data_IF_108878738871
#
_entry.id   IF_108878738871
#
_cell.length_a   1.000
_cell.length_b   1.000
_cell.length_c   1.000
_cell.angle_alpha   90.00
_cell.angle_beta   90.00
_cell.angle_gamma   90.00
#
_symmetry.space_group_name_H-M   'P 1'
#
loop_
_entity.id
_entity.type
_entity.pdbx_description
1 polymer ?
#
# COMPACT_ATOMS: atom_id res chain seq x y z
N UNK A 1 34.77 17.58 -13.72
CA UNK A 1 32.99 17.32 -13.77
C UNK A 1 32.42 15.52 -12.83
N UNK A 2 31.57 16.27 -12.32
CA UNK A 2 31.02 15.55 -11.01
C UNK A 2 30.10 14.93 -11.85
N UNK A 3 29.54 13.85 -11.78
CA UNK A 3 28.75 12.79 -12.26
C UNK A 3 28.23 11.85 -10.95
N UNK A 4 26.72 12.54 -11.06
CA UNK A 4 26.39 11.19 -10.52
C UNK A 4 25.33 10.45 -10.98
N UNK A 5 25.87 9.16 -10.71
CA UNK A 5 24.60 7.91 -11.27
C UNK A 5 24.15 7.67 -10.32
N UNK A 6 22.61 7.51 -9.92
CA UNK A 6 21.95 6.90 -9.10
C UNK A 6 21.23 5.22 -9.62
N UNK A 7 21.64 4.35 -9.62
CA UNK A 7 20.69 2.74 -10.10
C UNK A 7 19.79 2.60 -9.19
N UNK A 8 18.54 2.59 -9.03
CA UNK A 8 17.56 2.03 -7.94
C UNK A 8 16.35 0.91 -8.98
N UNK A 9 17.06 -0.42 -7.84
CA UNK A 9 16.33 -1.72 -8.09
C UNK A 9 15.10 -1.90 -7.39
N UNK A 10 14.46 -1.99 -7.72
CA UNK A 10 13.41 -2.22 -6.10
C UNK A 10 12.31 -3.42 -6.87
N UNK A 11 11.76 -4.25 -6.57
CA UNK A 11 10.47 -5.14 -6.83
C UNK A 11 10.50 -4.98 -8.58
N UNK A 12 10.91 -5.51 -9.64
CA UNK A 12 11.14 -5.32 -10.75
C UNK A 12 11.06 -3.92 -11.22
N UNK A 13 11.40 -2.91 -10.94
CA UNK A 13 11.32 -1.26 -10.88
C UNK A 13 12.53 -0.92 -11.12
N UNK A 14 12.80 -0.52 -12.19
CA UNK A 14 14.40 -0.31 -12.57
C UNK A 14 13.90 1.12 -13.10
N UNK A 15 15.54 2.26 -12.35
CA UNK A 15 14.95 3.75 -12.17
C UNK A 15 16.77 3.82 -12.34
N UNK A 16 16.67 4.84 -13.00
CA UNK A 16 18.16 5.67 -13.47
C UNK A 16 18.35 6.63 -13.31
N UNK A 17 19.23 7.11 -12.39
CA UNK A 17 19.02 9.02 -12.44
C UNK A 17 20.61 9.42 -12.55
N UNK A 18 21.12 10.78 -13.59
CA UNK A 18 21.58 11.41 -14.14
C UNK A 18 21.74 12.71 -13.41
N UNK A 19 23.28 12.92 -12.80
CA UNK A 19 23.13 14.58 -11.93
C UNK A 19 24.33 14.90 -12.20
N UNK A 20 24.76 16.15 -13.47
CA UNK A 20 25.69 16.97 -13.19
C UNK A 20 24.85 18.50 -13.11
N UNK A 21 26.21 19.33 -13.42
CA UNK A 21 25.66 20.88 -12.83
C UNK A 21 25.14 21.58 -13.89
N UNK A 22 25.21 21.04 -15.04
CA UNK A 22 23.97 21.64 -16.42
C UNK A 22 22.44 20.62 -16.30
N UNK A 23 21.99 19.52 -15.89
CA UNK A 23 20.86 19.21 -15.72
C UNK A 23 21.16 17.97 -14.95
N UNK A 24 19.91 17.00 -14.69
CA UNK A 24 19.08 16.22 -14.62
C UNK A 24 18.69 15.10 -15.47
N UNK A 25 19.11 13.69 -15.76
CA UNK A 25 18.13 12.84 -16.39
C UNK A 25 17.90 11.36 -15.59
N UNK A 26 16.55 11.12 -15.72
CA UNK A 26 16.02 10.17 -15.38
C UNK A 26 15.83 9.50 -16.56
N UNK A 27 15.71 8.23 -16.39
CA UNK A 27 14.80 6.59 -17.00
C UNK A 27 14.31 5.44 -15.85
N UNK A 28 13.31 5.31 -16.65
CA UNK A 28 12.62 4.23 -15.77
C UNK A 28 11.97 2.89 -16.72
N UNK A 29 12.17 1.92 -16.06
CA UNK A 29 11.24 0.76 -16.91
C UNK A 29 10.02 1.40 -16.77
N UNK A 30 9.12 0.71 -17.74
CA UNK A 30 7.45 0.87 -17.82
C UNK A 30 6.67 0.15 -17.66
N UNK A 31 7.00 -1.42 -17.51
CA UNK A 31 6.24 -2.17 -16.52
C UNK A 31 5.43 -1.65 -15.56
N UNK A 32 4.25 -2.09 -15.38
CA UNK A 32 3.60 -2.32 -14.54
C UNK A 32 2.96 -3.86 -14.24
N UNK A 33 3.06 -4.19 -13.08
CA UNK A 33 2.33 -5.63 -12.55
C UNK A 33 0.62 -5.29 -11.68
N UNK A 34 -0.03 -5.83 -12.33
CA UNK A 34 -1.51 -5.60 -12.01
C UNK A 34 -1.80 -7.20 -11.51
N UNK A 35 -2.18 -7.31 -9.84
CA UNK A 35 -2.50 -8.61 -9.26
C UNK A 35 -4.10 -8.51 -9.56
N UNK A 36 -4.95 -9.29 -10.03
CA UNK A 36 -6.17 -9.52 -9.86
C UNK A 36 -6.43 -10.97 -9.50
N UNK A 37 -7.09 -11.16 -8.44
CA UNK A 37 -7.84 -12.35 -7.96
C UNK A 37 -6.32 -13.77 -8.55
N UNK A 38 -5.28 -13.37 -8.05
CA UNK A 38 -4.44 -14.47 -7.94
C UNK A 38 -3.72 -14.66 -9.54
N UNK A 39 -4.33 -13.32 -10.69
CA UNK A 39 -3.77 -13.64 -12.42
C UNK A 39 -2.71 -12.48 -12.17
N UNK A 40 -1.78 -12.45 -12.45
CA UNK A 40 -0.96 -11.15 -12.84
C UNK A 40 -1.05 -10.64 -14.37
N UNK A 41 -1.66 -9.42 -14.35
CA UNK A 41 -1.13 -8.49 -15.70
C UNK A 41 0.02 -7.65 -15.62
N UNK A 42 0.44 -7.84 -16.82
CA UNK A 42 1.63 -6.67 -17.01
C UNK A 42 1.24 -5.80 -17.89
N UNK A 43 1.10 -4.74 -17.62
CA UNK A 43 0.68 -3.82 -18.74
C UNK A 43 2.58 -2.29 -19.09
N UNK A 44 2.56 -2.23 -19.61
CA UNK A 44 4.07 -1.24 -20.61
C UNK A 44 3.85 -0.37 -20.79
N UNK A 45 2.74 0.58 -20.32
CA UNK A 45 2.55 1.89 -20.48
C UNK A 45 2.83 2.77 -19.26
N UNK A 46 3.25 2.42 -18.04
CA UNK A 46 2.97 2.72 -16.61
C UNK A 46 4.19 4.12 -17.22
N UNK A 47 3.47 5.57 -16.61
CA UNK A 47 4.50 6.60 -16.30
C UNK A 47 4.75 6.45 -15.12
N UNK A 48 6.87 6.75 -14.66
CA UNK A 48 7.14 6.11 -13.44
C UNK A 48 8.43 7.68 -12.91
N UNK A 49 8.18 8.32 -14.00
CA UNK A 49 8.58 9.87 -13.62
C UNK A 49 7.98 11.09 -14.26
N UNK A 50 8.17 11.71 -12.91
CA UNK A 50 7.52 12.75 -13.26
C UNK A 50 7.83 14.53 -12.87
N UNK A 51 7.22 15.31 -13.56
CA UNK A 51 8.05 16.86 -13.08
C UNK A 51 6.90 17.45 -11.85
N UNK A 52 8.01 17.59 -11.24
CA UNK A 52 7.76 17.85 -9.44
C UNK A 52 7.28 19.46 -9.51
N UNK A 53 8.05 20.49 -10.15
CA UNK A 53 8.00 21.93 -10.50
C UNK A 53 8.09 22.27 -11.91
N UNK A 54 7.40 23.15 -12.54
CA UNK A 54 7.09 23.61 -13.86
C UNK A 54 8.38 24.79 -13.96
N UNK A 55 8.83 25.00 -12.83
CA UNK A 55 9.49 26.36 -12.66
C UNK A 55 11.59 26.31 -12.58
N UNK A 56 11.31 25.08 -11.92
CA UNK A 56 12.51 24.52 -11.15
C UNK A 56 12.57 22.87 -11.45
N UNK A 57 14.14 22.56 -11.64
CA UNK A 57 14.56 21.40 -12.83
C UNK A 57 14.20 19.92 -11.23
N UNK A 58 12.93 19.97 -10.87
CA UNK A 58 12.80 18.92 -9.77
C UNK A 58 11.97 18.14 -10.57
N UNK A 59 12.32 16.83 -10.37
CA UNK A 59 11.49 15.49 -10.70
C UNK A 59 11.54 14.25 -10.13
N UNK A 60 10.47 13.78 -9.59
CA UNK A 60 10.22 12.81 -9.05
C UNK A 60 10.06 11.26 -9.39
N UNK A 61 10.56 9.87 -9.01
CA UNK A 61 10.28 8.89 -9.71
C UNK A 61 9.31 8.13 -8.80
N UNK A 62 8.32 7.28 -8.78
CA UNK A 62 7.82 5.87 -8.50
C UNK A 62 8.26 4.64 -8.79
N UNK A 63 8.27 4.15 -7.67
CA UNK A 63 7.69 2.83 -7.75
C UNK A 63 6.92 1.99 -6.90
N UNK A 64 6.64 0.41 -7.31
CA UNK A 64 5.53 -0.26 -6.92
C UNK A 64 4.42 0.16 -6.76
N UNK A 65 3.10 0.48 -6.24
CA UNK A 65 2.37 1.12 -6.30
C UNK A 65 2.00 2.37 -7.16
N UNK A 66 1.17 2.35 -8.47
CA UNK A 66 0.74 3.42 -9.22
C UNK A 66 -0.44 4.75 -8.93
N UNK A 67 -0.36 3.98 -7.77
CA UNK A 67 -1.88 4.45 -7.13
C UNK A 67 -2.16 4.83 -5.57
N UNK A 68 -2.41 5.59 -5.00
CA UNK A 68 -2.50 6.34 -3.88
C UNK A 68 -3.96 6.22 -3.42
N UNK A 69 -4.39 5.25 -2.67
CA UNK A 69 -5.81 5.53 -2.06
C UNK A 69 -7.17 5.64 -3.54
N UNK A 70 -6.57 5.11 -4.89
CA UNK A 70 -7.65 4.78 -6.54
C UNK A 70 -7.41 6.15 -6.69
N UNK A 71 -6.61 6.78 -6.89
CA UNK A 71 -5.77 8.39 -7.05
C UNK A 71 -4.51 8.23 -7.71
N UNK A 72 -4.19 8.14 -9.06
CA UNK A 72 -3.31 7.36 -9.46
C UNK A 72 -2.14 8.58 -8.89
N UNK A 73 -1.27 8.50 -8.76
CA UNK A 73 0.25 9.30 -8.51
C UNK A 73 0.22 10.76 -9.20
N UNK A 74 0.12 10.44 -10.47
CA UNK A 74 0.39 11.44 -11.75
C UNK A 74 -0.66 12.74 -11.20
N UNK A 75 -1.86 12.44 -11.09
CA UNK A 75 -2.94 13.02 -10.77
C UNK A 75 -2.27 13.66 -9.14
N UNK A 76 -1.98 13.36 -8.57
CA UNK A 76 -1.53 13.80 -7.04
C UNK A 76 -0.43 14.83 -7.36
N UNK A 77 0.67 14.55 -8.24
CA UNK A 77 1.73 15.66 -8.77
C UNK A 77 1.23 16.46 -9.57
N UNK A 78 0.34 16.58 -10.82
CA UNK A 78 -0.20 17.29 -11.43
C UNK A 78 -0.77 18.58 -10.01
N UNK A 79 -1.49 18.31 -9.30
CA UNK A 79 -2.30 18.42 -8.36
C UNK A 79 -1.22 19.43 -7.14
N UNK A 80 -0.14 19.07 -6.60
CA UNK A 80 1.27 19.24 -5.72
C UNK A 80 1.82 20.34 -6.51
N UNK A 81 2.19 20.25 -7.93
CA UNK A 81 2.81 21.22 -8.91
C UNK A 81 2.03 22.62 -9.26
N UNK A 82 0.52 22.45 -9.30
CA UNK A 82 -0.36 23.36 -9.23
C UNK A 82 -0.03 24.24 -8.07
N UNK A 83 -0.21 23.44 -7.09
CA UNK A 83 -0.12 24.28 -5.40
C UNK A 83 1.42 24.85 -5.37
N UNK A 84 2.58 23.97 -5.94
CA UNK A 84 3.58 24.81 -5.69
C UNK A 84 4.21 25.75 -6.34
N UNK A 85 3.32 25.98 -7.67
CA UNK A 85 3.59 27.52 -8.25
C UNK A 85 4.90 27.25 -8.73
N UNK A 86 5.49 28.61 -8.78
CA UNK A 86 6.71 29.37 -8.81
C UNK A 86 7.82 29.63 -7.63
N UNK A 87 7.29 28.66 -6.57
CA UNK A 87 8.10 28.33 -5.44
C UNK A 87 8.95 27.49 -5.34
N UNK A 88 9.80 27.54 -4.71
CA UNK A 88 11.16 26.69 -5.00
C UNK A 88 11.80 26.06 -3.52
N UNK A 89 12.29 25.37 -2.86
CA UNK A 89 12.84 24.81 -1.27
C UNK A 89 14.37 25.38 -1.40
N UNK A 90 15.09 25.73 -0.72
CA UNK A 90 16.06 25.70 -0.20
C UNK A 90 17.46 24.59 -1.35
N UNK A 91 17.11 23.53 -0.12
CA UNK A 91 17.17 22.12 -0.37
C UNK A 91 16.42 21.31 -1.40
N UNK A 92 16.80 20.24 -2.04
CA UNK A 92 16.09 19.08 -2.68
C UNK A 92 15.18 18.42 -1.78
N UNK A 93 16.05 18.20 -0.40
CA UNK A 93 15.13 17.41 0.49
C UNK A 93 14.05 18.25 1.42
N UNK A 94 13.71 19.07 1.34
CA UNK A 94 12.59 19.74 1.59
C UNK A 94 11.58 19.12 0.88
N UNK A 95 11.80 19.58 -0.51
CA UNK A 95 10.39 18.86 -1.31
C UNK A 95 9.49 17.62 -0.81
N UNK A 96 9.89 16.80 -0.71
CA UNK A 96 9.51 15.33 -0.13
C UNK A 96 8.79 15.89 1.33
N UNK A 97 9.13 16.41 2.42
CA UNK A 97 8.48 16.98 3.64
C UNK A 97 6.98 18.03 3.32
N UNK A 98 7.53 18.93 1.96
CA UNK A 98 6.20 19.63 1.49
C UNK A 98 5.30 19.01 1.11
N UNK A 99 5.72 18.00 0.30
CA UNK A 99 4.86 17.29 -0.73
C UNK A 99 4.26 16.65 0.45
N UNK A 100 4.64 15.52 1.03
CA UNK A 100 3.88 14.46 2.06
C UNK A 100 2.77 15.41 2.72
N UNK A 101 3.17 16.58 3.52
CA UNK A 101 2.18 17.95 4.21
C UNK A 101 0.88 18.18 3.23
N UNK A 102 1.15 18.12 1.53
CA UNK A 102 0.32 18.45 0.84
C UNK A 102 -0.53 17.43 0.98
N UNK A 103 -0.25 15.87 0.32
CA UNK A 103 -1.13 15.00 0.40
C UNK A 103 -1.34 14.66 1.60
N UNK A 104 -1.00 14.61 2.94
CA UNK A 104 -1.66 14.68 4.26
C UNK A 104 -2.88 15.81 4.46
N UNK A 105 -2.58 17.15 4.15
CA UNK A 105 -3.77 18.00 4.38
C UNK A 105 -4.91 18.24 3.04
N UNK A 106 -4.49 17.76 1.98
CA UNK A 106 -5.37 18.08 0.81
C UNK A 106 -5.66 16.79 0.33
N UNK A 107 -5.03 15.53 -0.12
CA UNK A 107 -5.57 14.68 -0.59
C UNK A 107 -6.55 13.73 0.28
N UNK A 108 -5.73 13.44 1.57
CA UNK A 108 -6.43 12.61 2.58
C UNK A 108 -7.27 12.94 3.06
N UNK A 109 -7.18 14.04 3.78
CA UNK A 109 -8.59 15.08 4.21
C UNK A 109 -10.08 14.80 3.47
N UNK A 110 -10.16 14.33 1.73
CA UNK A 110 -11.00 14.66 0.56
C UNK A 110 -10.92 13.12 0.42
N UNK A 111 -10.70 11.93 0.88
CA UNK A 111 -10.62 10.53 0.84
C UNK A 111 -10.64 9.77 1.91
N UNK A 112 -11.64 10.29 3.19
CA UNK A 112 -12.30 9.84 3.44
C UNK A 112 -12.84 8.34 3.32
N UNK A 113 -13.98 8.63 2.02
CA UNK A 113 -14.30 7.11 2.15
C UNK A 113 -13.38 6.23 1.47
N UNK A 114 -12.71 6.57 0.75
CA UNK A 114 -11.63 5.58 0.09
C UNK A 114 -10.79 4.99 0.99
N UNK A 115 -10.36 5.64 1.81
CA UNK A 115 -9.48 5.38 3.25
C UNK A 115 -10.04 3.93 3.65
N UNK A 116 -11.47 4.15 4.32
CA UNK A 116 -12.55 3.29 4.63
C UNK A 116 -12.42 1.83 3.81
N UNK A 117 -12.74 2.10 2.34
CA UNK A 117 -12.70 1.05 1.46
C UNK A 117 -11.40 0.25 1.23
N UNK A 118 -10.06 1.15 1.18
CA UNK A 118 -9.42 0.84 1.40
C UNK A 118 -8.81 -0.38 2.58
N UNK A 119 -9.31 0.10 3.62
CA UNK A 119 -8.85 -0.51 4.77
C UNK A 119 -9.74 -1.77 5.02
N UNK A 120 -11.14 -2.14 4.54
CA UNK A 120 -11.51 -3.15 4.18
C UNK A 120 -10.92 -4.32 2.90
N UNK A 121 -10.33 -3.44 1.96
CA UNK A 121 -9.49 -4.67 1.06
C UNK A 121 -8.74 -5.21 1.75
N UNK A 122 -7.97 -4.70 2.88
CA UNK A 122 -6.67 -4.94 3.59
C UNK A 122 -7.40 -6.13 4.97
N UNK A 123 -7.62 -5.67 5.25
CA UNK A 123 -8.96 -6.68 6.29
C UNK A 123 -9.36 -7.72 5.37
N UNK A 124 -10.01 -7.44 4.47
CA UNK A 124 -10.60 -9.32 4.08
C UNK A 124 -9.65 -9.68 3.09
N UNK A 125 -8.04 -9.30 2.11
CA UNK A 125 -7.31 -9.35 1.64
C UNK A 125 -6.32 -10.15 3.17
N UNK A 126 -6.50 -10.00 4.62
CA UNK A 126 -5.63 -10.37 5.67
C UNK A 126 -6.56 -12.03 5.86
N UNK A 127 -7.94 -11.53 5.51
CA UNK A 127 -8.78 -12.72 6.00
C UNK A 127 -8.85 -13.50 5.04
N UNK A 128 -8.44 -13.70 3.53
CA UNK A 128 -8.59 -14.48 2.44
C UNK A 128 -6.81 -15.07 2.22
N UNK A 129 -6.43 -14.47 3.40
CA UNK A 129 -4.59 -15.09 3.08
C UNK A 129 -4.94 -16.16 4.33
N UNK A 130 -5.34 -16.06 5.45
CA UNK A 130 -5.45 -16.80 6.83
C UNK A 130 -6.05 -17.78 6.26
N UNK A 131 -7.29 -17.82 5.86
CA UNK A 131 -8.10 -18.91 4.87
C UNK A 131 -7.50 -19.58 4.28
N UNK A 132 -7.02 -19.20 3.30
CA UNK A 132 -5.79 -20.39 2.03
C UNK A 132 -4.96 -20.62 3.06
N UNK A 133 -4.00 -20.21 3.78
CA UNK A 133 -2.82 -20.92 4.85
C UNK A 133 -3.67 -21.85 5.77
N UNK A 134 -4.87 -21.92 5.93
CA UNK A 134 -5.40 -22.79 6.84
C UNK A 134 -6.04 -23.76 6.18
N UNK A 135 -6.41 -23.32 4.89
CA UNK A 135 -6.86 -24.63 3.50
C UNK A 135 -5.64 -25.62 3.77
N UNK A 136 -4.22 -24.72 3.10
CA UNK A 136 -3.34 -25.50 3.11
C UNK A 136 -2.74 -26.30 3.90
N UNK A 137 -2.39 -26.17 5.28
CA UNK A 137 -2.18 -26.57 6.10
C UNK A 137 -2.89 -28.28 7.17
N UNK A 138 -4.50 -28.03 6.70
CA UNK A 138 -5.47 -29.31 6.23
C UNK A 138 -4.95 -30.00 5.60
N UNK A 139 -4.80 -29.73 3.91
CA UNK A 139 -4.25 -30.81 3.24
C UNK A 139 -3.31 -30.96 3.25
N UNK A 140 -1.70 -30.57 3.71
CA UNK A 140 -0.98 -31.09 4.07
C UNK A 140 -0.80 -32.23 5.44
N UNK A 141 -1.56 -31.66 5.94
CA UNK A 141 -2.04 -33.08 7.09
C UNK A 141 -3.21 -34.22 6.28
N UNK A 142 -3.20 -33.65 5.53
CA UNK A 142 -4.41 -35.14 4.73
C UNK A 142 -5.68 -35.18 4.94
N UNK A 143 -5.72 -34.27 6.41
CA UNK A 143 -7.33 -34.06 6.28
C UNK A 143 -8.29 -33.84 5.86
N UNK A 144 -9.72 -33.67 5.74
CA UNK A 144 -10.75 -33.72 4.94
C UNK A 144 -11.25 -32.16 4.88
N UNK A 145 -11.33 -31.20 3.78
CA UNK A 145 -11.45 -29.99 4.27
C UNK A 145 -12.70 -29.84 3.98
N UNK A 146 -13.52 -29.50 5.41
CA UNK A 146 -14.42 -28.95 5.54
C UNK A 146 -14.40 -27.57 6.08
N UNK A 147 -15.56 -26.94 6.20
CA UNK A 147 -16.26 -25.32 6.72
C UNK A 147 -15.41 -25.42 8.15
N UNK A 148 -15.87 -26.32 9.17
CA UNK A 148 -15.55 -26.18 10.21
C UNK A 148 -13.87 -26.43 10.81
N UNK A 149 -13.54 -27.36 10.29
CA UNK A 149 -11.85 -27.66 10.30
C UNK A 149 -11.01 -26.14 9.89
N UNK A 150 -11.92 -25.72 8.84
CA UNK A 150 -10.92 -24.65 8.01
C UNK A 150 -11.03 -23.36 9.01
N UNK A 151 -12.37 -23.55 9.97
CA UNK A 151 -12.67 -22.49 11.07
C UNK A 151 -11.43 -22.81 12.14
N UNK A 152 -11.78 -23.84 12.60
CA UNK A 152 -10.76 -24.37 13.65
C UNK A 152 -8.89 -23.95 13.43
N UNK A 153 -8.58 -24.28 12.23
CA UNK A 153 -7.29 -24.02 11.99
C UNK A 153 -7.04 -22.80 11.33
N UNK A 154 -8.03 -21.62 11.16
CA UNK A 154 -8.31 -20.54 11.29
C UNK A 154 -7.70 -19.94 12.80
N UNK A 155 -8.33 -20.12 13.60
CA UNK A 155 -8.57 -19.77 15.17
C UNK A 155 -6.44 -19.80 15.08
N UNK A 156 -5.86 -21.27 14.89
CA UNK A 156 -4.74 -21.93 15.55
C UNK A 156 -3.85 -21.29 14.34
N UNK A 157 -3.78 -20.36 13.24
CA UNK A 157 -3.29 -19.48 13.11
C UNK A 157 -3.50 -17.71 13.07
N UNK A 158 -4.24 -17.32 13.41
CA UNK A 158 -4.36 -16.20 13.89
C UNK A 158 -4.16 -16.01 14.99
N UNK A 159 -3.96 -17.17 16.33
CA UNK A 159 -2.99 -17.07 17.08
C UNK A 159 -1.48 -17.29 16.98
N UNK A 160 -1.41 -18.40 16.43
CA UNK A 160 0.40 -17.59 15.69
C UNK A 160 0.60 -16.63 15.16
N UNK A 161 0.19 -16.21 14.27
CA UNK A 161 0.76 -14.81 13.92
C UNK A 161 0.19 -13.44 15.13
N UNK A 162 -0.68 -13.77 16.11
CA UNK A 162 -0.64 -12.98 17.32
C UNK A 162 1.07 -12.80 18.12
N UNK A 163 1.24 -14.30 18.01
CA UNK A 163 2.32 -14.61 18.89
C UNK A 163 3.55 -13.79 17.96
N UNK A 164 3.65 -14.20 16.59
CA UNK A 164 4.50 -13.87 15.60
C UNK A 164 4.61 -11.95 15.60
N UNK A 165 3.79 -11.50 15.73
CA UNK A 165 3.75 -9.78 15.30
C UNK A 165 3.98 -9.33 17.21
N UNK A 166 2.93 -9.55 18.28
CA UNK A 166 3.20 -9.45 19.37
C UNK A 166 4.23 -9.22 19.52
N UNK A 167 5.93 -9.84 19.14
CA UNK A 167 7.25 -9.46 19.39
C UNK A 167 7.84 -8.47 18.14
N UNK A 168 6.96 -8.50 17.48
CA UNK A 168 7.41 -7.63 16.28
C UNK A 168 8.25 -6.02 16.48
N UNK A 169 9.43 -5.68 15.85
CA UNK A 169 9.60 -4.60 15.86
C UNK A 169 8.53 -3.35 15.15
N UNK A 170 8.01 -2.91 15.59
CA UNK A 170 7.10 -1.65 15.04
C UNK A 170 8.00 -0.69 13.84
N UNK A 171 7.63 -0.22 12.81
CA UNK A 171 7.74 0.13 11.82
C UNK A 171 8.06 1.88 12.44
N UNK A 172 8.97 2.41 12.19
CA UNK A 172 9.02 4.06 12.74
C UNK A 172 7.94 4.91 12.52
N UNK A 173 7.24 4.64 11.19
CA UNK A 173 5.88 5.51 10.74
C UNK A 173 4.76 5.18 11.95
N UNK A 174 4.89 3.72 12.56
CA UNK A 174 4.00 3.03 13.30
C UNK A 174 3.73 3.30 14.58
N UNK A 175 4.86 3.81 15.23
CA UNK A 175 5.44 3.73 16.45
C UNK A 175 4.35 4.82 17.28
N UNK A 176 3.63 5.57 17.24
CA UNK A 176 3.00 6.59 17.94
C UNK A 176 1.31 5.94 17.75
N UNK A 177 1.05 4.74 16.15
CA UNK A 177 0.42 4.24 15.80
C UNK A 177 -0.60 3.42 17.07
N UNK A 178 -1.71 3.79 17.76
CA UNK A 178 -2.23 2.88 19.00
C UNK A 178 -3.53 2.12 18.36
N UNK A 179 -3.98 0.57 19.44
CA UNK A 179 -4.75 0.58 18.61
C UNK A 179 -6.33 0.95 19.08
N UNK A 180 -6.10 1.99 19.66
CA UNK A 180 -7.37 3.14 19.76
C UNK A 180 -7.71 3.99 18.36
N UNK A 181 -6.47 4.41 17.59
CA UNK A 181 -6.41 4.94 16.47
C UNK A 181 -6.63 3.94 15.36
N UNK A 182 -6.31 2.55 15.29
CA UNK A 182 -6.76 1.73 14.83
C UNK A 182 -8.45 1.55 14.28
N UNK A 183 -9.01 0.96 15.99
CA UNK A 183 -10.56 1.26 16.27
C UNK A 183 -11.42 2.15 15.53
N UNK A 184 -10.46 3.11 15.80
CA UNK A 184 -11.64 4.52 15.27
C UNK A 184 -12.06 4.28 13.86
N UNK A 185 -11.31 3.96 12.80
CA UNK A 185 -11.43 3.89 11.60
C UNK A 185 -12.09 2.24 11.46
N UNK A 186 -11.48 1.30 11.81
CA UNK A 186 -11.39 -0.25 11.79
C UNK A 186 -12.72 -1.01 12.49
N UNK A 187 -13.33 -0.33 13.44
CA UNK A 187 -14.44 -0.96 14.12
C UNK A 187 -15.76 -1.23 13.35
N UNK A 188 -16.07 -0.62 12.61
CA UNK A 188 -16.81 -0.23 11.39
C UNK A 188 -17.32 -1.00 10.86
N UNK A 189 -16.00 -1.22 9.71
CA UNK A 189 -15.27 -2.35 8.93
C UNK A 189 -15.43 -3.61 9.20
N UNK A 190 -14.56 -3.85 10.27
CA UNK A 190 -14.55 -5.34 10.79
C UNK A 190 -16.25 -6.06 11.08
N UNK A 191 -16.80 -4.71 11.99
CA UNK A 191 -18.55 -5.55 11.99
C UNK A 191 -19.36 -5.88 11.05
N UNK A 192 -18.81 -4.96 9.92
CA UNK A 192 -19.42 -5.66 8.75
C UNK A 192 -18.92 -6.70 7.91
N UNK A 193 -17.64 -7.12 7.82
CA UNK A 193 -17.04 -8.22 7.25
C UNK A 193 -17.48 -9.32 8.17
N UNK A 194 -17.59 -8.92 9.70
CA UNK A 194 -17.97 -10.43 10.55
C UNK A 194 -19.65 -10.28 9.92
N UNK A 195 -20.15 -9.44 10.03
CA UNK A 195 -21.88 -9.81 9.96
C UNK A 195 -21.71 -10.73 8.15
N UNK A 196 -21.33 -9.91 6.84
CA UNK A 196 -20.72 -10.44 6.06
C UNK A 196 -20.88 -12.32 6.33
N UNK A 197 -19.86 -12.80 6.82
CA UNK A 197 -18.88 -14.17 7.42
C UNK A 197 -19.86 -14.79 7.83
N UNK A 198 -20.59 -14.35 9.03
CA UNK A 198 -21.81 -14.84 9.43
C UNK A 198 -23.11 -14.85 8.80
N UNK A 199 -23.68 -14.02 7.71
CA UNK A 199 -24.81 -14.89 6.38
C UNK A 199 -24.00 -15.41 5.55
N UNK A 200 -22.99 -15.39 5.53
CA UNK A 200 -22.89 -16.39 3.89
C UNK A 200 -22.48 -18.06 4.58
N UNK A 201 -23.01 -18.16 5.78
CA UNK A 201 -22.96 -19.39 6.28
C UNK A 201 -21.68 -20.11 6.33
N UNK A 202 -20.21 -19.58 6.06
CA UNK A 202 -19.06 -19.87 6.84
C UNK A 202 -18.58 -19.77 7.95
N UNK A 203 -19.72 -19.44 8.91
CA UNK A 203 -19.61 -19.33 10.41
C UNK A 203 -20.36 -20.18 10.90
N UNK A 204 -20.11 -21.41 11.58
CA UNK A 204 -20.62 -22.57 12.44
C UNK A 204 -22.15 -21.77 13.22
N UNK A 205 -23.47 -22.45 13.72
CA UNK A 205 -23.94 -22.12 14.08
C UNK A 205 -24.08 -22.13 15.77
N UNK A 206 -23.88 -20.55 16.61
CA UNK A 206 -23.48 -20.91 17.98
C UNK A 206 -22.36 -20.06 18.32
N UNK A 207 -21.62 -19.78 17.95
CA UNK A 207 -20.60 -18.55 17.68
C UNK A 207 -20.70 -17.41 18.24
N UNK A 208 -21.89 -16.88 18.34
CA UNK A 208 -22.22 -15.64 19.37
C UNK A 208 -22.14 -15.80 20.83
#
# INVERSE_FOLDING_TARGET
NLYLCLIIIIDMTAIVGTINRRGVAFAADSAATHTVSSKHKITNHANKIFELSRYHPVGICICGNLDFLGMPWEDIFKLFRDKLGDSSCAHLTDYPCIFFEFVKTHIMSHLIEDQIVNLRVIINGFLDEIINISRTKLEEEGAEISEEKVFDKMQETLIYFDHLYSSAEKCAEFKDYTIENFNKYATTVITEILNELLSSKLCPEGFL
#
